data_IF_172709001365
#
_entry.id   IF_172709001365
#
_cell.length_a   1.000
_cell.length_b   1.000
_cell.length_c   1.000
_cell.angle_alpha   90.00
_cell.angle_beta   90.00
_cell.angle_gamma   90.00
#
_symmetry.space_group_name_H-M   'P 1'
#
loop_
_entity.id
_entity.type
_entity.pdbx_description
1 polymer ?
#
# COMPACT_ATOMS: atom_id res chain seq x y z
N UNK A 1 -8.56 -2.53 -3.06
CA UNK A 1 -9.68 -3.33 -3.62
C UNK A 1 -11.07 -4.15 -2.72
N UNK A 2 -12.62 -3.80 -3.41
CA UNK A 2 -13.10 -4.30 -2.20
C UNK A 2 -13.13 -3.63 -0.71
N UNK A 3 -13.36 -4.18 0.41
CA UNK A 3 -13.49 -3.83 1.85
C UNK A 3 -11.87 -3.85 2.13
N UNK A 4 -11.70 -3.15 3.34
CA UNK A 4 -10.04 -3.52 4.33
C UNK A 4 -11.11 -3.27 5.92
N UNK A 5 -9.96 -3.24 7.03
CA UNK A 5 -10.48 -3.07 8.23
C UNK A 5 -10.82 -1.38 7.96
N UNK A 6 -10.13 -0.30 7.27
CA UNK A 6 -11.19 1.28 7.22
C UNK A 6 -12.30 1.38 6.57
N UNK A 7 -12.90 0.08 6.29
CA UNK A 7 -14.24 0.30 5.92
C UNK A 7 -15.33 0.36 6.70
N UNK A 8 -17.14 0.52 6.32
CA UNK A 8 -18.14 0.51 7.21
C UNK A 8 -19.00 -0.91 7.21
N UNK A 9 -18.32 -1.97 6.21
CA UNK A 9 -18.61 -3.15 6.46
C UNK A 9 -17.74 -4.17 5.78
N UNK A 10 -17.87 -5.54 5.81
CA UNK A 10 -16.88 -6.50 4.93
C UNK A 10 -17.71 -6.31 3.58
N UNK A 11 -17.09 -6.13 2.99
CA UNK A 11 -18.08 -6.75 1.44
C UNK A 11 -16.48 -6.72 0.27
N UNK A 12 -16.76 -7.63 -0.64
CA UNK A 12 -16.28 -7.74 -2.23
C UNK A 12 -16.92 -6.73 -3.56
N UNK A 13 -16.59 -6.73 -4.27
CA UNK A 13 -17.52 -6.65 -5.77
C UNK A 13 -18.30 -7.67 -6.43
N UNK A 14 -18.01 -8.79 -5.79
CA UNK A 14 -18.60 -9.87 -6.47
C UNK A 14 -19.21 -10.97 -5.56
N UNK A 15 -20.11 -10.70 -4.59
CA UNK A 15 -20.26 -11.47 -3.61
C UNK A 15 -21.95 -12.64 -3.88
N UNK A 16 -21.86 -12.96 -4.90
CA UNK A 16 -23.22 -13.66 -5.57
C UNK A 16 -22.19 -15.10 -5.54
N UNK A 17 -22.41 -16.15 -4.70
CA UNK A 17 -22.02 -17.59 -4.51
C UNK A 17 -22.22 -17.94 -5.81
N UNK A 18 -20.51 -18.35 -6.13
CA UNK A 18 -19.90 -19.13 -7.60
C UNK A 18 -20.09 -18.46 -8.69
N UNK A 19 -20.11 -17.35 -8.78
CA UNK A 19 -20.25 -16.30 -9.52
C UNK A 19 -19.02 -16.54 -10.81
N UNK A 20 -18.35 -17.36 -11.06
CA UNK A 20 -16.84 -18.09 -11.76
C UNK A 20 -16.98 -16.90 -12.77
N UNK A 21 -18.23 -16.29 -13.74
CA UNK A 21 -18.23 -15.71 -14.52
C UNK A 21 -17.80 -14.08 -14.79
N UNK A 22 -18.42 -13.98 -12.99
CA UNK A 22 -18.04 -12.69 -12.57
C UNK A 22 -19.21 -11.39 -13.17
N UNK A 23 -20.47 -12.14 -13.43
CA UNK A 23 -21.40 -11.12 -14.28
C UNK A 23 -22.47 -10.55 -13.20
N UNK A 24 -22.19 -10.89 -12.03
CA UNK A 24 -22.33 -10.17 -11.02
C UNK A 24 -21.24 -9.11 -10.18
N UNK A 25 -20.30 -8.74 -11.08
CA UNK A 25 -19.19 -7.94 -10.09
C UNK A 25 -19.63 -6.23 -10.72
N UNK A 26 -19.64 -5.47 -9.77
CA UNK A 26 -19.63 -4.29 -9.48
C UNK A 26 -18.95 -3.55 -8.63
N UNK A 27 -18.55 -2.48 -8.62
CA UNK A 27 -18.44 -0.88 -7.75
C UNK A 27 -19.21 -1.40 -7.06
N UNK A 28 -19.18 -0.75 -5.52
CA UNK A 28 -20.30 -0.53 -4.57
C UNK A 28 -20.59 0.99 -4.56
N UNK A 29 -21.53 1.43 -4.02
CA UNK A 29 -21.77 3.21 -3.70
C UNK A 29 -20.54 3.69 -3.46
N UNK A 30 -20.03 3.28 -2.26
CA UNK A 30 -18.60 3.86 -1.91
C UNK A 30 -17.48 4.31 -2.90
N UNK A 31 -17.27 3.59 -3.85
CA UNK A 31 -16.36 3.70 -4.72
C UNK A 31 -17.01 5.27 -5.49
N UNK A 32 -18.34 5.10 -6.10
CA UNK A 32 -18.91 5.87 -6.66
C UNK A 32 -18.95 7.50 -6.02
N UNK A 33 -19.78 7.41 -4.90
CA UNK A 33 -20.13 8.54 -3.65
C UNK A 33 -18.63 9.39 -3.63
N UNK A 34 -17.68 8.11 -3.01
CA UNK A 34 -16.20 8.69 -2.01
C UNK A 34 -15.32 8.52 -2.95
N UNK A 35 -14.62 7.31 -3.13
CA UNK A 35 -13.38 7.12 -3.42
C UNK A 35 -12.86 7.52 -4.78
N UNK A 36 -13.55 7.33 -6.02
CA UNK A 36 -13.43 8.09 -7.13
C UNK A 36 -13.67 9.47 -7.26
N UNK A 37 -14.45 10.26 -6.81
CA UNK A 37 -14.56 11.64 -6.49
C UNK A 37 -12.94 12.36 -6.01
N UNK A 38 -12.85 11.87 -4.36
CA UNK A 38 -11.90 12.03 -4.37
C UNK A 38 -10.54 12.15 -4.77
N UNK A 39 -10.39 10.92 -5.50
CA UNK A 39 -9.17 10.74 -6.53
C UNK A 39 -9.41 11.46 -7.79
N UNK A 40 -10.34 12.37 -8.11
CA UNK A 40 -10.26 13.19 -9.07
C UNK A 40 -10.51 14.64 -8.57
N UNK A 41 -10.95 14.92 -7.98
CA UNK A 41 -10.53 16.39 -7.16
C UNK A 41 -9.12 16.37 -6.47
N UNK A 42 -8.18 15.42 -6.16
CA UNK A 42 -7.08 15.01 -5.81
C UNK A 42 -6.20 15.46 -7.19
N UNK A 43 -6.85 14.80 -8.17
CA UNK A 43 -5.91 15.03 -9.67
C UNK A 43 -6.12 16.56 -9.92
N UNK A 44 -7.46 16.91 -10.16
CA UNK A 44 -7.87 18.70 -10.37
C UNK A 44 -6.71 19.58 -9.49
N UNK A 45 -7.10 19.34 -8.28
CA UNK A 45 -6.19 20.24 -7.70
C UNK A 45 -4.51 20.16 -7.49
N UNK A 46 -4.35 19.16 -8.02
CA UNK A 46 -2.56 18.50 -8.48
C UNK A 46 -2.64 19.17 -9.83
N UNK A 47 -3.11 19.57 -10.40
CA UNK A 47 -3.04 20.51 -12.05
C UNK A 47 -2.06 18.78 -12.89
N UNK A 48 -2.50 17.38 -12.16
CA UNK A 48 -2.07 16.30 -13.38
C UNK A 48 -2.85 15.20 -12.18
N UNK A 49 -2.66 14.19 -13.39
CA UNK A 49 -3.17 12.61 -12.82
C UNK A 49 -2.17 12.21 -11.51
N UNK A 50 -2.61 11.98 -10.57
CA UNK A 50 -1.95 11.33 -9.32
C UNK A 50 -1.72 10.01 -9.59
N UNK A 51 -0.78 9.37 -9.29
CA UNK A 51 -0.45 7.90 -9.28
C UNK A 51 -0.83 6.81 -8.54
N UNK A 52 -1.91 6.17 -8.65
CA UNK A 52 -2.55 5.41 -8.10
C UNK A 52 -1.96 4.25 -8.07
N UNK A 53 -1.87 3.44 -7.17
CA UNK A 53 -2.11 1.91 -6.98
C UNK A 53 -3.05 1.32 -5.76
N UNK A 54 -3.20 -0.22 -6.30
CA UNK A 54 -4.13 -1.05 -5.38
C UNK A 54 -4.12 -2.23 -4.90
N UNK A 55 -4.41 -2.85 -3.69
CA UNK A 55 -4.36 -3.72 -3.33
C UNK A 55 -5.70 -4.37 -2.99
N UNK A 56 -5.97 -6.10 -3.15
CA UNK A 56 -6.99 -6.36 -2.26
C UNK A 56 -6.68 -7.16 -0.79
N UNK A 57 -7.52 -6.89 0.06
CA UNK A 57 -7.38 -7.48 1.58
C UNK A 57 -8.02 -9.15 0.99
N UNK A 58 -8.94 -8.74 0.41
CA UNK A 58 -9.53 -10.24 0.17
C UNK A 58 -10.38 -10.95 -1.05
N UNK A 59 -10.05 -12.22 -1.53
CA UNK A 59 -11.09 -12.26 -2.76
C UNK A 59 -12.77 -12.10 -2.39
N UNK A 60 -13.85 -12.58 -3.39
CA UNK A 60 -15.10 -13.13 -2.36
C UNK A 60 -15.14 -13.91 -1.82
N UNK A 61 -15.93 -14.32 -0.67
CA UNK A 61 -15.77 -14.85 0.68
C UNK A 61 -15.83 -16.33 -0.09
N UNK A 62 -16.63 -16.91 -1.15
CA UNK A 62 -17.26 -17.93 -2.10
C UNK A 62 -16.20 -18.77 -2.49
N UNK A 63 -14.99 -17.59 -3.17
CA UNK A 63 -12.99 -18.04 -3.65
C UNK A 63 -12.49 -18.84 -2.61
N UNK A 64 -12.93 -19.01 -1.33
CA UNK A 64 -11.76 -19.27 -0.25
C UNK A 64 -12.00 -20.68 0.35
N UNK A 65 -10.99 -21.47 0.44
CA UNK A 65 -10.89 -22.45 1.72
C UNK A 65 -12.19 -22.60 3.04
N UNK A 66 -12.07 -21.01 3.45
CA UNK A 66 -12.51 -20.91 4.88
C UNK A 66 -14.18 -20.03 4.11
N UNK A 67 -14.62 -20.01 3.48
CA UNK A 67 -16.04 -18.96 2.66
C UNK A 67 -15.85 -17.79 4.21
N UNK A 68 -15.19 -17.29 4.30
CA UNK A 68 -14.82 -16.33 5.39
C UNK A 68 -13.85 -14.96 4.67
N UNK A 69 -14.80 -13.90 5.12
CA UNK A 69 -14.06 -12.72 4.07
C UNK A 69 -12.18 -12.45 5.67
N UNK A 70 -12.09 -12.81 6.96
CA UNK A 70 -11.65 -12.75 7.63
C UNK A 70 -10.20 -14.06 7.80
N UNK A 71 -10.56 -15.21 7.27
CA UNK A 71 -9.54 -16.13 7.22
C UNK A 71 -9.25 -17.07 5.92
N UNK A 72 -8.28 -18.08 5.48
CA UNK A 72 -8.01 -19.05 4.74
C UNK A 72 -7.52 -17.95 3.42
N UNK A 73 -6.87 -18.97 2.61
CA UNK A 73 -6.72 -18.67 1.08
C UNK A 73 -7.44 -19.14 0.19
N UNK A 74 -6.73 -18.26 -0.95
CA UNK A 74 -7.66 -18.55 -2.66
C UNK A 74 -8.02 -19.71 -2.78
N UNK A 75 -8.87 -20.49 -3.49
CA UNK A 75 -8.95 -22.23 -4.14
C UNK A 75 -8.30 -22.19 -5.26
N UNK A 76 -7.42 -23.11 -5.37
CA UNK A 76 -7.03 -22.84 -6.85
C UNK A 76 -7.69 -23.35 -8.02
N UNK A 77 -8.79 -23.51 -7.37
CA UNK A 77 -9.66 -23.32 -8.95
C UNK A 77 -10.48 -22.04 -9.11
N UNK A 78 -9.96 -21.11 -8.61
CA UNK A 78 -10.41 -20.03 -8.68
C UNK A 78 -9.36 -19.08 -8.38
N UNK A 79 -8.11 -19.29 -9.08
CA UNK A 79 -7.01 -18.32 -9.57
C UNK A 79 -6.93 -17.81 -10.90
N UNK A 80 -8.07 -18.24 -12.19
CA UNK A 80 -7.92 -17.31 -13.06
C UNK A 80 -9.41 -16.33 -12.98
N UNK A 81 -10.46 -17.26 -12.28
CA UNK A 81 -11.41 -16.28 -11.92
C UNK A 81 -11.10 -14.73 -11.10
N UNK A 82 -10.17 -14.83 -10.21
CA UNK A 82 -9.17 -14.21 -9.68
C UNK A 82 -8.47 -12.76 -10.44
N UNK A 83 -7.58 -13.27 -11.35
CA UNK A 83 -7.44 -12.76 -12.50
C UNK A 83 -8.30 -11.64 -13.13
N UNK A 84 -9.32 -12.19 -13.35
CA UNK A 84 -9.92 -11.53 -14.14
C UNK A 84 -11.07 -10.60 -13.34
N UNK A 85 -11.47 -10.73 -12.19
CA UNK A 85 -11.68 -10.12 -10.79
C UNK A 85 -11.12 -9.10 -11.16
N UNK A 86 -9.49 -8.69 -11.04
CA UNK A 86 -8.27 -7.32 -11.41
C UNK A 86 -9.23 -6.87 -12.54
N UNK A 87 -8.96 -7.26 -13.42
CA UNK A 87 -9.47 -6.82 -14.92
C UNK A 87 -11.17 -6.14 -15.22
N UNK A 88 -12.03 -6.84 -14.12
CA UNK A 88 -12.93 -6.55 -13.88
C UNK A 88 -13.15 -4.62 -13.41
N UNK A 89 -11.98 -4.67 -11.88
CA UNK A 89 -12.18 -3.33 -11.26
C UNK A 89 -11.17 -2.73 -11.90
N UNK A 90 -10.12 -2.92 -13.12
CA UNK A 90 -9.32 -2.09 -13.83
C UNK A 90 -10.18 -1.44 -15.01
N UNK A 91 -11.35 -2.22 -15.41
CA UNK A 91 -12.27 -1.18 -16.59
C UNK A 91 -13.19 -0.66 -15.59
N UNK A 92 -13.68 -1.30 -14.73
CA UNK A 92 -14.78 -0.58 -13.80
C UNK A 92 -14.13 1.39 -13.73
N UNK A 93 -12.99 0.80 -12.97
CA UNK A 93 -12.45 2.29 -12.82
C UNK A 93 -12.08 3.28 -14.07
N UNK A 94 -11.51 2.50 -14.83
CA UNK A 94 -11.20 2.88 -16.46
C UNK A 94 -12.51 3.59 -17.08
N UNK A 95 -13.92 3.12 -16.50
CA UNK A 95 -14.95 3.80 -17.54
C UNK A 95 -15.00 5.06 -16.43
N UNK A 96 -14.70 5.21 -15.18
CA UNK A 96 -14.75 6.23 -14.91
C UNK A 96 -13.51 7.65 -15.04
N UNK A 97 -12.75 7.05 -15.95
CA UNK A 97 -11.46 7.83 -16.04
C UNK A 97 -10.70 8.16 -15.02
N UNK A 98 -10.27 6.88 -14.15
CA UNK A 98 -9.52 6.40 -13.55
C UNK A 98 -8.86 5.39 -13.72
N UNK A 99 -7.22 6.22 -13.67
CA UNK A 99 -6.02 4.61 -14.29
C UNK A 99 -5.36 4.47 -13.26
N UNK A 100 -4.58 3.45 -12.91
CA UNK A 100 -3.41 2.81 -12.06
C UNK A 100 -2.45 2.94 -12.97
N UNK A 101 -1.49 3.07 -11.82
CA UNK A 101 -0.22 3.21 -11.96
C UNK A 101 0.47 1.73 -11.52
N UNK A 102 0.14 1.61 -10.60
CA UNK A 102 0.70 -0.38 -10.03
C UNK A 102 -0.28 -1.05 -8.79
N UNK A 103 -0.29 -2.27 -8.59
CA UNK A 103 -0.61 -2.99 -8.21
C UNK A 103 0.01 -3.94 -7.37
N UNK A 104 -0.81 -4.13 -6.37
CA UNK A 104 0.15 -5.14 -5.14
C UNK A 104 -0.90 -6.77 -5.74
N UNK A 105 -0.53 -7.76 -5.77
CA UNK A 105 -1.56 -9.24 -5.69
C UNK A 105 -2.69 -9.41 -4.50
N UNK A 106 -2.21 -8.97 -3.57
CA UNK A 106 -2.69 -9.17 -1.70
C UNK A 106 -1.74 -8.62 -0.88
N UNK A 107 -2.84 -7.71 -0.09
CA UNK A 107 -2.35 -6.97 0.88
C UNK A 107 -2.15 -7.87 2.10
N UNK A 108 -1.10 -7.48 2.88
CA UNK A 108 -0.69 -8.47 3.93
C UNK A 108 -0.58 -10.40 3.62
N UNK A 109 0.18 -11.34 2.74
CA UNK A 109 -0.34 -12.26 2.29
C UNK A 109 -0.09 -12.93 3.77
N UNK A 110 0.99 -12.72 4.44
CA UNK A 110 1.61 -13.52 5.07
C UNK A 110 0.07 -14.03 6.71
N UNK A 111 -0.72 -13.11 6.51
CA UNK A 111 -2.05 -13.23 7.37
C UNK A 111 -3.18 -14.51 7.27
N UNK A 112 -2.91 -14.82 7.82
CA UNK A 112 -4.35 -15.96 7.01
C UNK A 112 -5.66 -15.64 7.89
N UNK A 113 -5.41 -15.09 9.10
CA UNK A 113 -6.37 -15.48 10.04
C UNK A 113 -6.59 -14.06 10.64
N UNK A 114 -7.37 -12.84 10.67
CA UNK A 114 -7.59 -11.81 11.35
C UNK A 114 -8.81 -11.52 12.03
N UNK A 115 -9.34 -10.45 12.84
CA UNK A 115 -10.64 -9.99 12.82
C UNK A 115 -10.70 -9.06 11.54
N UNK A 116 -9.69 -8.62 10.42
CA UNK A 116 -9.52 -7.88 9.20
C UNK A 116 -10.20 -8.54 8.06
N UNK A 117 -10.44 -7.97 6.92
CA UNK A 117 -10.48 -8.95 5.77
C UNK A 117 -8.68 -9.61 5.24
N UNK A 118 -8.93 -10.77 5.00
CA UNK A 118 -7.39 -10.96 5.16
C UNK A 118 -7.60 -12.28 3.78
N UNK A 119 -6.39 -12.29 3.36
CA UNK A 119 -6.27 -13.79 2.37
C UNK A 119 -5.09 -14.55 2.21
N UNK A 120 -4.54 -15.19 2.98
CA UNK A 120 -2.92 -16.13 2.89
C UNK A 120 -2.63 -16.40 1.75
N UNK A 121 -1.57 -16.24 1.85
CA UNK A 121 -0.91 -16.74 0.76
C UNK A 121 0.44 -17.01 0.95
N UNK A 122 1.05 -18.29 0.47
CA UNK A 122 2.34 -18.31 0.34
C UNK A 122 3.61 -17.65 -0.64
N UNK A 123 4.76 -17.60 -0.72
CA UNK A 123 5.44 -16.99 -1.60
C UNK A 123 5.26 -17.26 -3.31
N UNK A 124 5.05 -18.95 -3.15
CA UNK A 124 5.11 -19.74 -4.27
C UNK A 124 3.65 -19.53 -4.74
N UNK A 125 2.70 -19.37 -4.09
CA UNK A 125 1.37 -19.49 -4.17
C UNK A 125 1.17 -18.26 -5.23
N UNK A 126 1.87 -16.68 -4.59
CA UNK A 126 1.75 -15.97 -5.29
C UNK A 126 2.97 -15.65 -6.52
N UNK A 127 3.93 -16.46 -6.75
CA UNK A 127 4.98 -16.52 -7.65
C UNK A 127 3.69 -17.37 -8.56
N UNK A 128 3.36 -18.29 -8.40
CA UNK A 128 2.32 -19.53 -9.71
C UNK A 128 1.38 -18.63 -10.21
N UNK A 129 0.93 -17.73 -9.00
CA UNK A 129 -0.55 -16.79 -9.71
C UNK A 129 -0.03 -15.59 -10.15
N UNK A 130 0.85 -15.13 -9.81
CA UNK A 130 2.06 -13.93 -11.27
C UNK A 130 2.10 -14.39 -12.34
N UNK A 131 2.72 -15.47 -12.09
CA UNK A 131 3.22 -16.13 -13.24
C UNK A 131 2.70 -17.25 -14.29
N UNK A 132 1.32 -17.41 -13.84
CA UNK A 132 0.33 -18.53 -14.57
C UNK A 132 -0.85 -17.52 -14.91
N UNK A 133 -0.81 -16.61 -14.62
CA UNK A 133 -2.43 -15.87 -14.34
C UNK A 133 -2.73 -14.78 -14.08
N UNK A 134 -2.35 -14.26 -13.18
CA UNK A 134 -2.45 -12.47 -13.36
C UNK A 134 -1.68 -11.78 -14.41
N UNK A 135 0.08 -12.24 -14.53
CA UNK A 135 0.75 -10.80 -15.60
C UNK A 135 -0.06 -11.51 -16.98
N UNK A 136 -0.21 -12.48 -17.25
CA UNK A 136 -0.60 -12.81 -18.46
C UNK A 136 -2.07 -12.15 -19.09
N UNK A 137 -3.13 -12.41 -17.69
CA UNK A 137 -4.33 -11.60 -18.20
C UNK A 137 -4.26 -10.28 -18.16
N UNK A 138 -3.52 -9.43 -17.55
CA UNK A 138 -3.06 -8.04 -17.22
C UNK A 138 -2.69 -7.60 -18.79
N UNK A 139 -1.68 -8.54 -19.37
CA UNK A 139 -1.36 -8.15 -20.86
C UNK A 139 -2.47 -8.05 -21.65
N UNK A 140 -3.03 -9.54 -21.80
CA UNK A 140 -4.40 -10.13 -22.64
C UNK A 140 -5.13 -9.01 -22.67
N UNK A 141 -5.37 -8.45 -21.57
CA UNK A 141 -6.76 -7.33 -21.51
C UNK A 141 -6.31 -5.95 -21.54
N UNK A 142 -5.01 -5.79 -21.68
CA UNK A 142 -4.59 -4.42 -22.33
C UNK A 142 -3.51 -3.63 -20.71
N UNK A 143 -3.94 -4.28 -19.94
CA UNK A 143 -3.22 -3.62 -18.57
C UNK A 143 -1.82 -3.84 -18.41
N UNK A 144 -0.47 -4.85 -19.24
CA UNK A 144 0.54 -5.25 -19.01
C UNK A 144 1.20 -3.89 -18.54
N UNK A 145 1.02 -2.57 -18.61
CA UNK A 145 1.55 -1.65 -18.40
C UNK A 145 1.67 -1.31 -17.08
N UNK A 146 0.89 -1.98 -16.05
CA UNK A 146 1.46 -1.85 -14.35
C UNK A 146 1.56 -2.34 -13.98
N UNK A 147 2.21 -1.94 -13.09
CA UNK A 147 3.64 -2.19 -12.00
C UNK A 147 3.21 -3.25 -11.10
N UNK A 148 2.66 -4.38 -11.22
CA UNK A 148 3.17 -5.76 -10.51
C UNK A 148 4.07 -5.28 -9.14
N UNK A 149 3.80 -4.87 -7.50
CA UNK A 149 4.86 -5.37 -6.72
C UNK A 149 3.93 -6.58 -5.99
N UNK A 150 5.23 -7.38 -6.00
CA UNK A 150 5.24 -8.72 -5.00
C UNK A 150 5.54 -8.18 -3.39
N UNK A 151 5.04 -9.08 -2.81
CA UNK A 151 5.00 -9.01 -0.94
C UNK A 151 3.90 -8.20 -0.64
N UNK A 152 4.01 -6.94 -0.57
CA UNK A 152 2.96 -6.39 0.06
C UNK A 152 2.68 -6.74 1.46
N UNK A 153 3.85 -6.61 2.10
CA UNK A 153 3.63 -7.20 3.46
C UNK A 153 4.90 -6.50 4.18
N UNK A 154 5.27 -6.76 5.72
CA UNK A 154 6.38 -6.59 6.63
C UNK A 154 7.37 -6.94 6.02
N UNK A 155 8.48 -5.86 5.93
CA UNK A 155 10.19 -6.11 5.41
C UNK A 155 10.88 -7.19 6.31
N UNK A 156 10.49 -8.01 7.20
CA UNK A 156 10.92 -8.69 8.08
C UNK A 156 10.69 -10.50 7.16
N UNK A 157 9.98 -10.02 5.84
CA UNK A 157 9.74 -11.25 4.98
C UNK A 157 10.89 -11.24 3.81
N UNK A 158 11.60 -9.84 3.80
CA UNK A 158 12.72 -9.90 2.96
C UNK A 158 13.98 -10.78 3.28
N UNK A 159 14.94 -10.98 2.35
CA UNK A 159 14.52 -11.26 0.88
C UNK A 159 13.55 -12.21 0.52
N UNK A 160 13.58 -13.66 1.53
CA UNK A 160 13.27 -14.64 1.67
C UNK A 160 12.04 -14.95 0.37
N UNK A 161 10.88 -14.06 1.04
CA UNK A 161 9.58 -14.06 0.09
C UNK A 161 9.75 -13.39 -1.39
N UNK A 162 10.35 -12.62 -1.73
CA UNK A 162 10.80 -12.28 -2.98
C UNK A 162 11.59 -13.07 -3.49
N UNK A 163 12.45 -13.44 -2.93
CA UNK A 163 13.78 -14.61 -3.52
C UNK A 163 12.73 -15.74 -4.64
N UNK A 164 11.92 -16.42 -3.43
CA UNK A 164 10.72 -17.13 -4.16
C UNK A 164 10.08 -17.05 -5.20
N UNK A 165 9.45 -15.46 -4.77
CA UNK A 165 8.58 -15.05 -6.25
C UNK A 165 10.00 -14.84 -7.64
N UNK A 166 10.87 -14.45 -7.16
CA UNK A 166 11.71 -14.02 -8.52
C UNK A 166 12.46 -15.57 -8.91
N UNK A 167 12.55 -16.53 -8.55
CA UNK A 167 13.33 -17.02 -8.62
C UNK A 167 12.58 -17.97 -10.11
N UNK A 168 11.27 -18.12 -10.35
CA UNK A 168 10.73 -18.42 -11.74
C UNK A 168 10.65 -16.80 -12.50
N UNK A 169 11.35 -17.39 -13.78
CA UNK A 169 11.73 -16.23 -14.49
C UNK A 169 9.98 -15.55 -15.27
N UNK A 170 9.23 -16.47 -15.49
CA UNK A 170 7.92 -15.42 -15.84
C UNK A 170 7.20 -14.85 -14.80
N UNK A 171 7.12 -15.31 -13.48
CA UNK A 171 6.39 -14.80 -12.16
C UNK A 171 7.65 -13.10 -12.82
N UNK A 172 9.25 -13.29 -12.39
CA UNK A 172 10.42 -12.04 -12.13
C UNK A 172 9.60 -10.77 -13.91
N UNK A 173 9.25 -11.15 -14.96
CA UNK A 173 8.78 -10.76 -15.89
C UNK A 173 7.84 -9.94 -15.82
N UNK A 174 6.88 -10.08 -14.91
CA UNK A 174 5.74 -9.25 -14.40
C UNK A 174 5.87 -8.60 -13.31
N UNK A 175 6.51 -8.76 -12.61
CA UNK A 175 6.60 -8.14 -11.38
C UNK A 175 8.20 -7.21 -11.37
N UNK A 176 7.36 -5.70 -11.32
CA UNK A 176 8.19 -4.40 -11.58
C UNK A 176 8.78 -4.18 -10.23
N UNK A 177 8.37 -4.28 -9.10
CA UNK A 177 9.14 -4.13 -7.83
C UNK A 177 8.20 -4.95 -6.62
N UNK A 178 8.85 -4.48 -5.82
CA UNK A 178 8.39 -5.15 -3.93
C UNK A 178 8.01 -4.07 -3.15
N UNK A 179 7.00 -4.49 -2.50
CA UNK A 179 6.19 -3.44 -1.77
C UNK A 179 5.75 -4.27 -0.27
N UNK A 180 6.36 -3.06 0.61
CA UNK A 180 6.99 -3.46 2.09
C UNK A 180 5.82 -2.45 3.04
N UNK A 181 5.51 -2.61 3.77
CA UNK A 181 4.88 -2.11 5.11
C UNK A 181 5.87 -1.66 6.16
N UNK A 182 5.68 -0.91 6.75
CA UNK A 182 6.26 -0.57 8.16
C UNK A 182 6.20 -1.12 9.56
N UNK A 183 4.84 -1.92 9.66
CA UNK A 183 4.91 -2.00 11.04
C UNK A 183 5.91 -3.27 11.91
N UNK A 184 6.60 -3.41 10.96
CA UNK A 184 7.41 -4.25 12.05
C UNK A 184 8.99 -4.03 11.76
N UNK A 185 9.06 -2.74 11.15
CA UNK A 185 10.16 -1.62 11.06
C UNK A 185 11.49 -1.82 12.49
N UNK A 186 10.80 -2.12 14.22
CA UNK A 186 11.34 -2.08 14.63
C UNK A 186 12.09 -3.20 15.24
N UNK A 187 12.03 -4.40 14.41
CA UNK A 187 11.66 -5.41 15.01
C UNK A 187 12.85 -6.59 13.57
N UNK A 188 12.93 -5.68 12.61
CA UNK A 188 14.05 -6.17 11.96
C UNK A 188 14.82 -4.69 11.34
N UNK A 189 16.21 -5.14 11.13
CA UNK A 189 17.29 -3.77 10.86
C UNK A 189 17.23 -3.27 9.23
N UNK A 190 16.55 -2.22 9.14
CA UNK A 190 16.36 -1.73 7.68
C UNK A 190 17.84 -2.01 6.68
N UNK A 191 19.36 -2.30 6.57
CA UNK A 191 19.74 -3.42 6.31
C UNK A 191 19.32 -4.43 5.37
N UNK A 192 17.90 -4.90 5.26
CA UNK A 192 17.31 -6.07 4.62
C UNK A 192 17.13 -5.53 3.55
N UNK A 193 16.51 -4.19 3.62
CA UNK A 193 16.31 -3.14 2.20
C UNK A 193 17.09 -3.15 1.19
N UNK A 194 18.67 -2.72 1.64
CA UNK A 194 19.67 -2.58 0.88
C UNK A 194 20.40 -4.49 0.36
N UNK A 195 20.02 -5.54 0.79
CA UNK A 195 20.54 -6.97 0.89
C UNK A 195 19.33 -7.22 0.08
N UNK A 196 18.11 -6.70 -0.50
CA UNK A 196 16.93 -7.17 -1.12
C UNK A 196 17.41 -6.36 -2.33
N UNK A 197 17.87 -5.01 -2.58
CA UNK A 197 18.27 -4.54 -3.53
C UNK A 197 19.61 -5.16 -4.35
N UNK A 198 20.68 -5.37 -3.59
CA UNK A 198 21.52 -6.33 -3.80
C UNK A 198 21.55 -7.44 -4.66
N UNK A 199 20.49 -7.88 -4.09
CA UNK A 199 20.20 -9.58 -4.86
C UNK A 199 18.82 -9.22 -5.96
N UNK A 200 17.76 -8.31 -6.42
CA UNK A 200 17.20 -7.85 -7.31
C UNK A 200 17.44 -7.03 -8.00
N UNK A 201 18.27 -5.96 -8.20
CA UNK A 201 18.26 -4.38 -8.54
C UNK A 201 17.79 -4.22 -9.47
N UNK A 202 17.04 -4.89 -10.24
CA UNK A 202 16.11 -4.67 -11.65
C UNK A 202 14.52 -4.16 -10.63
N UNK A 203 14.66 -4.62 -9.65
CA UNK A 203 13.21 -4.12 -8.59
C UNK A 203 13.24 -3.06 -7.64
N UNK A 204 12.58 -2.38 -8.03
CA UNK A 204 11.97 -1.20 -7.08
C UNK A 204 11.38 -1.60 -5.87
N UNK A 205 12.23 -0.91 -4.56
CA UNK A 205 11.53 -1.13 -3.32
C UNK A 205 10.55 0.29 -3.29
N UNK A 206 9.35 -0.62 -2.73
CA UNK A 206 8.34 1.03 -2.06
C UNK A 206 7.52 0.65 -1.01
N UNK A 207 7.25 1.70 0.08
CA UNK A 207 6.78 1.10 0.60
C UNK A 207 5.19 1.60 0.44
N UNK A 208 4.29 1.03 0.79
CA UNK A 208 3.10 0.20 0.33
C UNK A 208 1.91 1.31 0.89
N UNK A 209 2.56 0.91 2.17
CA UNK A 209 1.67 1.10 3.84
C UNK A 209 2.50 1.40 4.60
N UNK A 210 2.05 2.34 5.34
CA UNK A 210 2.78 2.65 6.85
C UNK A 210 1.92 3.40 7.85
N UNK A 211 1.81 2.96 9.02
CA UNK A 211 0.98 4.07 10.17
C UNK A 211 1.76 3.51 11.41
N UNK A 212 1.68 4.64 12.16
CA UNK A 212 2.24 4.50 13.64
C UNK A 212 0.85 3.67 14.21
N UNK A 213 0.70 2.57 14.37
CA UNK A 213 -0.28 2.27 15.43
C UNK A 213 -0.76 2.76 16.95
N UNK A 214 -0.53 3.42 16.66
CA UNK A 214 -0.76 4.33 18.31
C UNK A 214 -2.42 4.53 18.31
N UNK A 215 -2.84 4.05 18.90
CA UNK A 215 -4.94 4.67 19.11
C UNK A 215 -4.64 6.40 18.91
N UNK A 216 -5.83 6.98 18.45
CA UNK A 216 -6.09 8.12 18.77
C UNK A 216 -6.49 8.95 20.16
N UNK A 217 -5.52 9.23 20.56
CA UNK A 217 -6.09 10.23 21.50
C UNK A 217 -6.35 11.34 21.84
N UNK A 218 -7.71 12.15 21.91
CA UNK A 218 -7.20 13.51 22.24
C UNK A 218 -6.09 14.61 23.03
N UNK A 219 -5.56 12.98 23.77
CA UNK A 219 -4.26 14.17 24.23
C UNK A 219 -2.93 14.05 23.30
N UNK A 220 -2.95 13.17 22.10
CA UNK A 220 -2.26 12.68 21.69
C UNK A 220 -1.72 13.99 20.39
N UNK A 221 -3.15 14.90 20.43
CA UNK A 221 -2.88 15.64 19.30
C UNK A 221 -1.50 16.76 18.85
N UNK A 222 -0.66 16.39 17.80
CA UNK A 222 0.50 17.49 18.29
C UNK A 222 1.57 16.68 19.32
N UNK A 223 1.61 15.64 18.82
CA UNK A 223 2.43 14.61 19.51
C UNK A 223 3.49 14.21 18.74
N UNK A 224 5.22 15.11 19.02
CA UNK A 224 6.07 15.00 18.00
C UNK A 224 6.75 13.90 17.84
N UNK A 225 6.29 12.70 19.17
CA UNK A 225 7.22 11.67 18.96
C UNK A 225 6.67 10.70 18.25
N UNK A 226 5.54 10.82 17.53
CA UNK A 226 4.77 10.40 16.65
C UNK A 226 5.40 10.39 14.97
N UNK A 227 5.51 11.93 14.99
CA UNK A 227 6.03 12.73 13.41
C UNK A 227 7.93 12.41 13.90
N UNK A 228 8.28 12.15 14.66
CA UNK A 228 10.20 11.78 14.68
C UNK A 228 9.93 10.01 14.34
N UNK A 229 9.13 9.23 14.42
CA UNK A 229 8.73 8.00 14.16
C UNK A 229 8.63 8.02 12.72
N UNK A 230 7.88 8.72 11.86
CA UNK A 230 8.02 9.10 10.76
C UNK A 230 9.17 9.41 9.52
N UNK A 231 9.95 10.45 10.33
CA UNK A 231 11.22 11.36 10.01
C UNK A 231 12.02 9.93 10.03
N UNK A 232 12.33 8.72 11.02
CA UNK A 232 13.45 7.96 11.19
C UNK A 232 12.72 6.82 10.16
N UNK A 233 11.84 6.48 9.78
CA UNK A 233 11.12 5.36 8.95
C UNK A 233 11.78 5.79 7.65
N UNK A 234 11.25 6.86 7.39
CA UNK A 234 11.62 7.57 5.77
C UNK A 234 12.68 7.94 5.74
N UNK A 235 13.95 8.64 6.80
CA UNK A 235 15.28 8.10 6.17
C UNK A 235 15.80 7.28 5.90
N UNK A 236 15.21 6.00 6.74
CA UNK A 236 15.86 4.64 6.54
C UNK A 236 15.60 4.11 5.44
N UNK A 237 14.04 4.41 5.14
CA UNK A 237 13.64 3.74 3.90
C UNK A 237 15.01 4.38 2.23
N UNK A 238 14.52 5.88 2.49
CA UNK A 238 15.07 6.21 1.20
C UNK A 238 16.89 6.23 1.30
N UNK A 239 17.45 5.90 2.29
CA UNK A 239 18.94 5.80 2.31
C UNK A 239 19.10 4.14 1.88
N UNK A 240 17.89 3.58 1.79
CA UNK A 240 18.15 1.99 1.47
C UNK A 240 17.39 1.23 0.58
N UNK A 241 17.40 2.53 -0.68
CA UNK A 241 16.84 1.53 -1.81
C UNK A 241 15.54 2.24 -2.06
N UNK A 242 14.71 2.45 -1.22
CA UNK A 242 13.47 2.50 -1.43
C UNK A 242 13.32 3.72 -2.10
N UNK A 243 11.87 3.68 -3.10
CA UNK A 243 11.93 4.77 -4.76
C UNK A 243 10.35 5.44 -3.65
N UNK A 244 9.69 5.25 -3.21
CA UNK A 244 8.60 5.79 -2.54
C UNK A 244 8.00 5.11 -1.05
N UNK A 245 7.07 6.06 -0.78
CA UNK A 245 6.78 5.69 0.88
C UNK A 245 4.97 6.36 0.39
N UNK A 246 3.89 5.15 0.87
CA UNK A 246 3.16 5.67 1.36
C UNK A 246 2.21 5.44 2.77
N UNK A 247 1.51 6.73 3.37
CA UNK A 247 0.93 6.76 4.98
C UNK A 247 -0.20 5.91 4.33
N UNK A 248 -0.87 5.77 5.21
CA UNK A 248 -1.92 4.06 5.28
C UNK A 248 -3.75 4.79 5.05
N UNK A 249 -3.62 5.57 6.48
CA UNK A 249 -5.56 6.17 6.03
C UNK A 249 -4.90 7.47 5.88
N UNK A 250 -5.70 8.45 4.73
CA UNK A 250 -5.14 9.91 4.65
C UNK A 250 -5.66 10.49 5.52
N UNK A 251 -6.92 10.33 6.25
CA UNK A 251 -7.54 11.02 7.23
C UNK A 251 -8.25 10.15 7.94
N UNK A 252 -8.64 10.49 9.35
CA UNK A 252 -9.76 9.47 10.34
C UNK A 252 -10.54 10.64 11.01
N UNK A 253 -11.83 10.55 11.50
CA UNK A 253 -12.13 11.19 12.66
C UNK A 253 -11.64 10.75 14.18
N UNK A 254 -12.10 12.45 15.14
CA UNK A 254 -11.09 12.31 16.33
C UNK A 254 -11.32 10.82 17.05
N UNK A 255 -11.93 9.81 16.94
CA UNK A 255 -11.71 8.79 17.31
C UNK A 255 -10.97 7.61 16.72
N UNK A 256 -10.18 8.03 15.47
CA UNK A 256 -9.52 7.13 14.58
C UNK A 256 -9.97 6.04 13.49
N UNK A 257 -11.19 6.33 13.47
CA UNK A 257 -12.20 5.66 12.40
C UNK A 257 -13.14 6.33 11.45
N UNK A 258 -13.76 6.21 10.63
CA UNK A 258 -14.67 4.66 10.91
C UNK A 258 -13.65 3.72 10.44
N UNK A 259 -14.04 2.45 11.40
CA UNK A 259 -13.12 1.09 10.86
C UNK A 259 -14.27 0.25 11.26
N UNK A 260 -14.04 -0.89 10.90
CA UNK A 260 -14.86 -2.47 10.83
C UNK A 260 -13.74 -3.42 11.84
N UNK A 261 -13.62 -4.53 12.42
CA UNK A 261 -13.31 -5.09 12.87
C UNK A 261 -14.42 -6.41 13.27
N UNK A 262 -14.04 -7.39 12.99
CA UNK A 262 -14.91 -9.04 13.20
C UNK A 262 -16.43 -8.53 12.61
N UNK A 263 -16.09 -8.31 11.29
CA UNK A 263 -18.03 -7.63 10.94
C UNK A 263 -18.66 -6.53 12.01
N UNK A 264 -18.13 -5.87 12.91
CA UNK A 264 -18.87 -5.09 13.44
C UNK A 264 -18.46 -3.70 13.58
N UNK A 265 -18.85 -2.57 13.74
CA UNK A 265 -18.13 -1.00 13.50
C UNK A 265 -17.60 -0.98 15.05
N UNK A 266 -16.12 -0.81 14.73
CA UNK A 266 -15.57 -0.36 16.41
C UNK A 266 -14.90 0.99 16.38
N UNK A 267 -14.89 0.71 17.49
CA UNK A 267 -13.98 1.94 18.28
C UNK A 267 -12.68 2.61 18.27
N UNK A 268 -11.95 1.24 17.69
CA UNK A 268 -10.58 1.02 17.69
C UNK A 268 -9.63 1.64 16.30
N UNK A 269 -9.79 2.88 16.07
CA UNK A 269 -9.05 3.98 15.20
C UNK A 269 -7.52 3.49 15.65
N UNK A 270 -6.77 4.01 14.54
CA UNK A 270 -5.63 3.96 14.00
C UNK A 270 -5.28 5.61 14.07
N UNK A 271 -4.38 6.29 14.33
CA UNK A 271 -3.30 7.49 14.08
C UNK A 271 -3.55 7.58 12.51
N UNK A 272 -3.54 8.95 11.92
CA UNK A 272 -3.38 9.55 11.05
C UNK A 272 -2.73 10.75 10.83
N UNK A 273 -2.28 11.05 9.36
CA UNK A 273 -1.60 12.50 9.55
C UNK A 273 -2.83 13.86 9.56
N UNK A 274 -4.20 13.51 9.14
CA UNK A 274 -4.85 14.42 9.52
C UNK A 274 -6.11 13.71 10.38
N UNK A 275 -6.69 14.25 11.05
CA UNK A 275 -7.54 14.36 11.81
C UNK A 275 -8.81 15.10 11.35
N UNK A 276 -10.06 15.07 11.71
CA UNK A 276 -11.31 15.68 11.17
C UNK A 276 -12.28 15.82 12.26
N UNK A 277 -12.43 16.64 12.31
CA UNK A 277 -13.48 16.70 13.62
C UNK A 277 -14.92 17.76 12.68
N UNK A 278 -15.64 16.71 12.12
CA UNK A 278 -16.61 16.78 11.51
C UNK A 278 -17.88 18.23 12.59
N UNK A 279 -17.62 18.11 13.75
CA UNK A 279 -19.12 18.98 14.55
C UNK A 279 -18.32 20.32 14.49
N UNK A 280 -17.45 20.59 14.67
CA UNK A 280 -16.52 21.63 14.34
C UNK A 280 -16.51 22.00 12.61
N UNK A 281 -16.36 21.68 12.20
CA UNK A 281 -15.97 22.05 10.78
C UNK A 281 -14.49 21.72 10.31
N UNK A 282 -13.71 21.29 10.77
CA UNK A 282 -12.17 21.56 11.07
C UNK A 282 -11.09 20.01 10.89
N UNK A 283 -10.17 20.22 11.08
CA UNK A 283 -9.52 19.40 10.89
C UNK A 283 -8.06 19.81 11.29
N UNK A 284 -7.13 18.86 12.19
CA UNK A 284 -5.68 19.03 12.55
C UNK A 284 -5.10 18.38 11.68
N UNK A 285 -3.97 18.90 11.54
CA UNK A 285 -2.61 18.57 10.64
C UNK A 285 -1.64 18.10 12.07
N UNK A 286 -1.68 16.61 12.18
CA UNK A 286 -0.90 15.98 13.14
C UNK A 286 1.07 16.50 12.76
N UNK A 287 1.79 15.77 13.84
CA UNK A 287 2.98 16.07 13.25
C UNK A 287 3.52 15.29 12.03
N UNK A 288 3.24 13.90 11.99
CA UNK A 288 3.37 13.16 10.99
C UNK A 288 2.88 13.65 9.12
N UNK A 289 2.03 14.76 9.44
CA UNK A 289 1.58 15.42 8.09
C UNK A 289 3.18 16.54 7.73
N UNK A 290 3.42 17.16 8.64
CA UNK A 290 4.35 18.06 8.47
C UNK A 290 5.85 17.09 7.89
N UNK A 291 6.26 16.35 8.53
CA UNK A 291 7.43 15.01 8.07
C UNK A 291 7.19 14.48 7.21
N UNK A 292 6.00 14.40 6.83
CA UNK A 292 5.75 13.79 5.11
C UNK A 292 6.14 14.56 4.10
N UNK A 293 5.51 16.11 4.25
CA UNK A 293 5.95 17.29 3.75
C UNK A 293 6.69 17.53 3.49
N UNK A 294 8.13 17.49 4.52
CA UNK A 294 9.42 17.72 3.93
C UNK A 294 10.01 17.25 2.84
N UNK A 295 9.41 15.78 2.36
CA UNK A 295 9.52 14.70 1.18
C UNK A 295 8.99 15.76 0.43
N UNK A 296 7.27 15.33 0.21
CA UNK A 296 6.63 15.36 -0.88
C UNK A 296 6.50 16.52 -1.74
N UNK A 297 6.59 17.63 -1.03
CA UNK A 297 6.80 19.26 -1.31
C UNK A 297 8.18 19.13 -2.09
N UNK A 298 9.41 18.92 -1.62
CA UNK A 298 10.67 19.28 -2.39
C UNK A 298 11.31 18.13 -3.32
N UNK A 299 10.49 16.71 -2.79
CA UNK A 299 11.30 15.42 -3.95
C UNK A 299 10.13 14.97 -4.63
N UNK A 300 10.27 15.60 -5.70
CA UNK A 300 9.28 15.78 -6.90
C UNK A 300 9.82 13.94 -7.20
N UNK A 301 8.49 13.75 -8.38
CA UNK A 301 8.62 11.84 -9.00
C UNK A 301 9.98 12.50 -9.89
N UNK A 302 10.89 10.64 -10.33
CA UNK A 302 11.87 11.25 -10.88
C UNK A 302 13.10 11.47 -10.04
N UNK A 303 13.06 12.52 -9.02
CA UNK A 303 13.95 12.58 -8.24
C UNK A 303 15.04 11.49 -7.78
N UNK A 304 16.30 11.30 -7.97
CA UNK A 304 17.62 10.34 -7.69
C UNK A 304 18.16 10.57 -6.48
N UNK A 305 18.19 9.61 -5.25
CA UNK A 305 18.85 10.09 -3.98
C UNK A 305 20.43 9.65 -5.07
N UNK A 306 21.44 10.94 -4.00
CA UNK A 306 22.24 10.93 -3.77
C UNK A 306 23.37 10.71 -2.04
N UNK A 307 24.57 10.15 -2.72
CA UNK A 307 24.99 9.67 -1.49
C UNK A 307 26.06 11.64 -0.64
N UNK A 308 25.35 11.56 0.39
CA UNK A 308 25.81 12.34 1.36
C UNK A 308 27.03 11.84 2.16
N UNK A 309 28.48 12.40 1.80
CA UNK A 309 29.32 11.97 2.87
C UNK A 309 29.95 12.88 3.59
N UNK A 310 29.49 11.74 4.93
CA UNK A 310 29.52 12.90 6.14
C UNK A 310 30.41 12.94 6.83
N UNK A 311 31.32 13.64 7.40
CA UNK A 311 32.72 13.56 7.95
C UNK A 311 32.70 14.30 9.83
N UNK A 312 31.53 14.85 10.43
CA UNK A 312 31.18 14.65 11.71
C UNK A 312 29.84 15.47 11.78
N UNK A 313 29.19 14.06 12.58
CA UNK A 313 27.33 14.71 12.00
C UNK A 313 27.01 15.44 13.55
N UNK A 314 27.39 14.55 14.78
CA UNK A 314 26.83 15.07 16.24
C UNK A 314 25.39 13.91 16.34
N UNK A 315 25.29 12.82 15.70
CA UNK A 315 23.93 12.66 15.58
C UNK A 315 22.82 12.60 15.06
N UNK A 316 22.97 13.84 13.54
CA UNK A 316 21.90 14.15 12.56
C UNK A 316 21.98 12.97 11.64
N UNK A 317 20.56 12.74 11.04
CA UNK A 317 20.08 11.78 10.28
C UNK A 317 19.78 12.50 8.85
N UNK A 318 19.67 12.30 8.15
CA UNK A 318 19.62 13.04 6.77
C UNK A 318 19.43 12.26 5.59
N UNK A 319 19.09 12.88 4.37
CA UNK A 319 18.98 12.71 3.06
C UNK A 319 19.06 12.88 1.92
N UNK A 320 19.47 12.86 1.00
CA UNK A 320 19.56 13.96 0.12
C UNK A 320 19.22 13.53 -1.44
N UNK A 321 18.95 14.52 -2.28
CA UNK A 321 17.82 13.51 -3.84
C UNK A 321 18.77 14.80 -4.74
N UNK A 322 18.64 14.73 -5.97
CA UNK A 322 18.88 15.73 -7.15
C UNK A 322 17.44 15.28 -7.32
N UNK A 323 16.64 16.50 -8.09
CA UNK A 323 15.50 16.58 -8.68
C UNK A 323 15.77 16.77 -10.30
N UNK A 324 14.58 16.43 -11.10
CA UNK A 324 14.72 16.40 -12.18
C UNK A 324 14.78 17.70 -13.14
N UNK A 325 14.71 18.74 -12.38
CA UNK A 325 15.50 20.65 -12.40
C UNK A 325 16.77 21.02 -11.68
N UNK A 326 17.72 19.82 -11.44
CA UNK A 326 18.69 19.48 -11.26
C UNK A 326 19.08 20.66 -9.96
N UNK A 327 18.24 20.15 -9.15
CA UNK A 327 18.21 21.18 -7.70
C UNK A 327 18.52 19.80 -6.68
N UNK A 328 19.40 20.06 -5.90
CA UNK A 328 20.00 19.21 -4.45
C UNK A 328 19.21 19.94 -3.38
N UNK A 329 18.04 18.49 -3.00
CA UNK A 329 17.25 18.78 -1.75
C UNK A 329 17.79 18.10 -0.53
N UNK A 330 18.46 18.26 0.55
CA UNK A 330 19.24 18.26 1.75
C UNK A 330 17.91 17.67 2.56
N UNK A 331 17.67 16.98 3.13
CA UNK A 331 16.40 16.79 4.24
C UNK A 331 17.47 16.43 5.24
N UNK A 332 16.74 17.22 6.87
CA UNK A 332 17.82 17.03 7.95
C UNK A 332 16.76 16.55 8.87
N UNK A 333 17.04 15.73 9.96
CA UNK A 333 16.62 15.51 10.94
C UNK A 333 17.63 15.40 11.91
N UNK A 334 17.31 15.83 13.36
CA UNK A 334 17.39 16.37 14.50
C UNK A 334 16.70 15.85 15.49
N UNK A 335 17.18 14.50 15.87
CA UNK A 335 15.79 14.25 17.22
C UNK A 335 15.90 14.85 18.41
#
# INVERSE_FOLDING_TARGET
MGASDFSLHFYSYDDVENDVALDHFDLIDMDYDYKIPIVKQASELRGEVIKLFTTPWTSPAWMKDSNDYMSGSLLKTYYQPWANYFIKYFDAYARENVSFWGLAPQNEPTVYRNNIPVMGWSAAQERDWVANYLGPTLVEAGYGGLKIMALDDNRNNLPDWVDVVLSDEAAAEYVSGIAVHWYQDTRTNDSVLEQTHKMHPDKFLFYTEACNLVRVKTSDFGDWEIGEKYATSMMQAFNNWVSGWTDWNLAVNEDGGPATFGNKPDIFGYNAAIIVNSTGDEFYKQPPYYFQAHYSMFVPPGSVHIQLNNHNDGGLLHVAFLTPEETVVVILFNE
#
